data_IF_228710141927
#
_entry.id   IF_228710141927
#
_cell.length_a   1.000
_cell.length_b   1.000
_cell.length_c   1.000
_cell.angle_alpha   90.00
_cell.angle_beta   90.00
_cell.angle_gamma   90.00
#
_symmetry.space_group_name_H-M   'P 1'
#
loop_
_entity.id
_entity.type
_entity.pdbx_description
1 polymer ?
#
# COMPACT_ATOMS: atom_id res chain seq x y z
N UNK A 1 -16.43 15.20 14.24
CA UNK A 1 -15.26 16.00 13.82
C UNK A 1 -14.76 15.30 12.87
N UNK A 2 -14.93 15.26 11.49
CA UNK A 2 -14.87 14.61 10.26
C UNK A 2 -13.31 15.19 10.22
N UNK A 3 -12.50 13.97 10.51
CA UNK A 3 -11.23 13.96 10.21
C UNK A 3 -10.70 13.48 8.92
N UNK A 4 -9.69 14.70 8.51
CA UNK A 4 -9.57 14.25 7.25
C UNK A 4 -8.70 13.31 6.63
N UNK A 5 -8.76 12.06 6.92
CA UNK A 5 -7.89 10.88 6.98
C UNK A 5 -6.91 11.02 5.90
N UNK A 6 -6.83 11.88 4.95
CA UNK A 6 -5.31 11.99 4.27
C UNK A 6 -3.99 12.48 4.77
N UNK A 7 -4.38 13.85 5.34
CA UNK A 7 -3.38 14.84 6.24
C UNK A 7 -2.87 13.90 7.33
N UNK A 8 -3.33 12.98 7.99
CA UNK A 8 -3.25 12.51 9.33
C UNK A 8 -1.90 11.51 8.80
N UNK A 9 -2.55 10.65 7.46
CA UNK A 9 -1.49 9.36 7.51
C UNK A 9 0.07 9.89 6.55
N UNK A 10 -0.48 11.13 6.20
CA UNK A 10 0.88 11.75 5.67
C UNK A 10 2.11 12.33 6.86
N UNK A 11 1.29 12.93 7.46
CA UNK A 11 1.55 13.33 8.90
C UNK A 11 2.75 12.30 9.67
N UNK A 12 1.63 11.48 9.96
CA UNK A 12 2.18 10.13 10.48
C UNK A 12 3.50 9.33 9.97
N UNK A 13 3.45 9.47 8.16
CA UNK A 13 4.74 8.91 7.90
C UNK A 13 6.11 9.80 8.34
N UNK A 14 5.82 10.71 8.24
CA UNK A 14 6.84 12.27 8.07
C UNK A 14 7.42 12.01 9.80
N UNK A 15 6.50 11.75 10.98
CA UNK A 15 6.96 11.36 12.48
C UNK A 15 7.65 10.01 12.85
N UNK A 16 7.14 9.53 12.17
CA UNK A 16 7.42 7.95 12.26
C UNK A 16 9.34 8.01 11.67
N UNK A 17 9.39 7.82 13.16
CA UNK A 17 11.15 7.05 13.45
C UNK A 17 11.60 5.71 12.86
N UNK A 18 11.90 4.89 11.92
CA UNK A 18 11.81 3.57 11.71
C UNK A 18 12.73 3.38 12.43
N UNK A 19 13.70 3.89 13.16
CA UNK A 19 14.73 2.93 13.58
C UNK A 19 14.57 2.74 15.53
N UNK A 20 13.63 3.57 15.68
CA UNK A 20 13.19 3.69 17.05
C UNK A 20 11.58 2.95 17.34
N UNK A 21 11.27 2.79 16.17
CA UNK A 21 9.44 2.28 16.65
C UNK A 21 9.46 0.64 17.09
N UNK A 22 8.89 0.61 17.46
CA UNK A 22 8.22 -1.20 17.95
C UNK A 22 7.42 -1.59 16.93
N UNK A 23 7.69 -3.23 16.46
CA UNK A 23 7.23 -3.79 15.77
C UNK A 23 5.52 -3.86 15.66
N UNK A 24 5.01 -3.77 16.95
CA UNK A 24 3.89 -2.96 16.88
C UNK A 24 3.08 -2.14 16.49
N UNK A 25 4.34 -0.82 16.80
CA UNK A 25 3.49 0.60 16.30
C UNK A 25 3.87 0.37 14.14
N UNK A 26 4.95 -0.15 14.30
CA UNK A 26 4.99 -0.60 12.70
C UNK A 26 3.89 -1.41 12.15
N UNK A 27 3.64 -2.52 12.70
CA UNK A 27 2.11 -2.97 12.12
C UNK A 27 0.84 -2.34 11.98
N UNK A 28 0.73 -1.57 13.17
CA UNK A 28 -0.43 -0.42 13.45
C UNK A 28 0.09 0.33 11.59
N UNK A 29 1.26 0.96 11.67
CA UNK A 29 1.10 2.26 10.24
C UNK A 29 0.89 1.13 9.07
N UNK A 30 1.74 0.08 8.63
CA UNK A 30 1.77 -0.36 7.49
C UNK A 30 -0.43 -1.16 7.69
N UNK A 31 -0.69 -1.33 8.53
CA UNK A 31 -2.20 -1.57 8.32
C UNK A 31 -3.02 -0.33 8.16
N UNK A 32 -2.66 0.88 8.65
CA UNK A 32 -3.15 1.97 8.40
C UNK A 32 -2.80 2.15 6.57
N UNK A 33 -2.05 2.46 6.32
CA UNK A 33 -1.39 2.33 4.85
C UNK A 33 -1.99 1.15 3.86
N UNK A 34 -1.93 -0.12 4.37
CA UNK A 34 -2.46 -0.91 3.57
C UNK A 34 -4.67 -0.26 3.18
N UNK A 35 -4.92 0.61 4.46
CA UNK A 35 -6.28 0.70 4.09
C UNK A 35 -6.21 1.86 3.47
N UNK A 36 -5.60 2.73 3.52
CA UNK A 36 -5.74 3.97 2.15
C UNK A 36 -5.25 3.14 1.21
N UNK A 37 -4.07 2.44 1.20
CA UNK A 37 -3.33 2.10 -0.82
C UNK A 37 -4.65 1.01 -1.40
N UNK A 38 -5.63 0.16 -0.53
CA UNK A 38 -6.51 -0.58 -1.08
C UNK A 38 -7.53 -0.02 -1.72
N UNK A 39 -7.85 1.22 -0.97
CA UNK A 39 -8.68 2.13 -1.40
C UNK A 39 -8.93 2.54 -3.13
N UNK A 40 -7.59 3.25 -3.08
CA UNK A 40 -7.26 4.19 -3.63
C UNK A 40 -6.71 3.78 -5.57
N UNK A 41 -5.84 2.64 -4.90
CA UNK A 41 -4.80 1.51 -5.70
C UNK A 41 -5.95 0.46 -5.87
N UNK A 42 -6.00 -0.51 -6.91
CA UNK A 42 -6.22 -2.19 -7.12
C UNK A 42 -4.75 -2.85 -7.24
N UNK A 43 -3.89 -2.24 -7.94
CA UNK A 43 -2.66 -2.37 -7.90
C UNK A 43 -1.40 -1.98 -7.47
N UNK A 44 -0.35 -2.31 -7.07
CA UNK A 44 1.02 -1.83 -7.22
C UNK A 44 2.27 -2.71 -8.01
N UNK A 45 2.09 -1.76 -8.77
CA UNK A 45 3.29 -2.27 -9.93
C UNK A 45 4.28 -1.57 -9.59
N UNK A 46 5.33 -2.94 -9.80
CA UNK A 46 7.09 -2.48 -9.44
C UNK A 46 7.94 -3.37 -9.76
N UNK A 47 9.07 -2.99 -9.06
CA UNK A 47 10.41 -4.63 -9.21
C UNK A 47 9.99 -5.45 -7.89
N UNK A 48 9.39 -6.67 -7.63
CA UNK A 48 9.81 -7.49 -6.74
C UNK A 48 10.43 -8.56 -6.90
N UNK A 49 11.64 -9.15 -6.16
CA UNK A 49 12.52 -10.01 -6.22
C UNK A 49 13.17 -10.16 -7.79
N UNK A 50 14.10 -8.67 -7.53
CA UNK A 50 13.92 -8.99 -9.11
C UNK A 50 13.14 -9.06 -10.39
N UNK A 51 12.38 -8.90 -10.41
CA UNK A 51 11.70 -8.74 -11.44
C UNK A 51 10.61 -7.73 -11.34
N UNK A 52 10.25 -7.48 -12.57
CA UNK A 52 8.98 -6.67 -13.11
C UNK A 52 7.57 -7.71 -12.06
N UNK A 53 7.00 -7.16 -11.45
CA UNK A 53 5.20 -7.76 -11.04
C UNK A 53 4.57 -6.53 -10.49
N UNK A 54 3.64 -7.25 -10.73
CA UNK A 54 2.60 -6.48 -10.06
C UNK A 54 1.48 -7.43 -8.76
N UNK A 55 1.28 -6.49 -8.17
CA UNK A 55 0.59 -7.14 -6.32
C UNK A 55 -0.92 -6.40 -6.21
N UNK A 56 -2.14 -7.83 -6.04
CA UNK A 56 -3.03 -6.70 -6.18
C UNK A 56 -2.81 -6.28 -4.36
N UNK A 57 -2.98 -4.89 -4.10
CA UNK A 57 -4.03 -4.16 -2.82
C UNK A 57 -4.69 -5.10 -2.03
N UNK A 58 -6.05 -6.41 -2.46
CA UNK A 58 -7.10 -6.60 -2.00
C UNK A 58 -6.33 -7.48 -1.37
N UNK A 59 -5.78 -8.77 -1.97
CA UNK A 59 -5.39 -9.92 -1.36
C UNK A 59 -3.81 -10.05 -1.03
N UNK A 60 -2.94 -9.14 -1.91
CA UNK A 60 -1.75 -8.96 -1.74
C UNK A 60 -1.17 -10.31 -2.41
N UNK A 61 -1.89 -10.76 -3.50
CA UNK A 61 -1.08 -11.93 -4.02
C UNK A 61 -0.27 -11.26 -5.67
N UNK A 62 0.21 -12.06 -5.77
CA UNK A 62 0.90 -11.67 -7.28
C UNK A 62 -0.58 -11.67 -8.60
N UNK A 63 -0.43 -10.97 -9.62
CA UNK A 63 -1.24 -11.21 -10.17
C UNK A 63 -0.23 -11.31 -11.64
N UNK A 64 -1.02 -11.89 -12.84
CA UNK A 64 -0.57 -12.74 -14.24
C UNK A 64 -0.85 -11.03 -15.07
N UNK A 65 0.11 -11.05 -16.11
CA UNK A 65 0.48 -9.95 -16.99
C UNK A 65 -0.70 -9.53 -17.93
N UNK A 66 -1.73 -10.58 -18.08
CA UNK A 66 -3.15 -10.67 -19.00
C UNK A 66 -3.90 -9.99 -17.88
N UNK A 67 -4.35 -10.04 -16.87
CA UNK A 67 -4.99 -9.82 -15.21
C UNK A 67 -4.93 -8.41 -15.21
N UNK A 68 -3.87 -7.73 -15.69
CA UNK A 68 -3.16 -6.26 -15.45
C UNK A 68 -3.26 -5.47 -16.64
N UNK A 69 -3.38 -6.34 -17.98
CA UNK A 69 -3.81 -5.12 -19.09
C UNK A 69 -4.95 -5.37 -19.40
N UNK A 70 -5.77 -6.37 -18.69
CA UNK A 70 -7.72 -6.05 -18.82
C UNK A 70 -7.95 -5.45 -17.76
N UNK A 71 -7.32 -5.20 -17.08
CA UNK A 71 -7.87 -3.92 -15.77
C UNK A 71 -7.51 -2.60 -16.75
N UNK A 72 -6.54 -1.93 -17.21
CA UNK A 72 -5.97 -1.18 -17.62
C UNK A 72 -6.59 -0.50 -19.04
N UNK A 73 -7.39 -1.56 -19.63
CA UNK A 73 -8.13 -1.61 -20.80
C UNK A 73 -9.92 -1.76 -20.63
N UNK A 74 -10.26 -1.46 -19.30
CA UNK A 74 -11.29 -2.18 -18.78
C UNK A 74 -11.47 -0.26 -18.28
#
# INVERSE_FOLDING_TARGET
MKINNELDAMNLLEELNLDNASIEELKEVILHLRRQFKTRYSYLVGEWQHAKRVKSTRDGQFISKDALIKYLES
#
